data_IF_306260392736
#
_entry.id   IF_306260392736
#
_cell.length_a   1.000
_cell.length_b   1.000
_cell.length_c   1.000
_cell.angle_alpha   90.00
_cell.angle_beta   90.00
_cell.angle_gamma   90.00
#
_symmetry.space_group_name_H-M   'P 1'
#
loop_
_entity.id
_entity.type
_entity.pdbx_description
1 polymer ?
#
# COMPACT_ATOMS: atom_id res chain seq x y z
N UNK A 1 1.19 46.46 45.74
CA UNK A 1 0.10 45.95 44.54
C UNK A 1 1.04 44.63 43.85
N UNK A 2 1.33 43.25 44.90
CA UNK A 2 1.61 42.14 44.29
C UNK A 2 0.85 41.59 43.15
N UNK A 3 1.89 41.69 42.22
CA UNK A 3 1.17 40.85 40.53
C UNK A 3 1.30 39.84 41.06
N UNK A 4 0.27 39.08 40.92
CA UNK A 4 -0.15 37.25 41.06
C UNK A 4 0.43 36.70 39.49
N UNK A 5 1.58 36.17 39.70
CA UNK A 5 2.12 35.64 38.25
C UNK A 5 0.77 34.17 38.18
N UNK A 6 -0.02 34.60 37.13
CA UNK A 6 -0.44 33.08 36.67
C UNK A 6 0.02 31.89 36.11
N UNK A 7 0.19 30.84 37.19
CA UNK A 7 1.16 29.84 36.03
C UNK A 7 0.22 29.69 35.21
N UNK A 8 1.22 29.16 33.97
CA UNK A 8 0.47 28.63 32.84
C UNK A 8 -0.30 27.50 32.47
N UNK A 9 -1.41 27.09 32.46
CA UNK A 9 -1.79 25.47 32.34
C UNK A 9 -0.89 24.61 31.48
N UNK A 10 0.12 23.76 32.02
CA UNK A 10 0.64 22.81 31.42
C UNK A 10 -0.24 22.00 31.00
N UNK A 11 -0.49 22.26 29.24
CA UNK A 11 -1.20 21.50 28.46
C UNK A 11 -0.97 20.18 28.55
N UNK A 12 -1.73 19.05 28.97
CA UNK A 12 -1.79 18.04 28.99
C UNK A 12 -2.02 17.87 27.76
N UNK A 13 -1.53 16.74 27.03
CA UNK A 13 -1.30 16.44 25.22
C UNK A 13 -2.48 15.52 25.55
N UNK A 14 -3.70 15.85 25.03
CA UNK A 14 -4.28 15.24 24.61
C UNK A 14 -4.58 13.64 24.43
N UNK A 15 -5.02 12.73 25.22
CA UNK A 15 -4.79 11.39 25.14
C UNK A 15 -4.92 10.50 24.01
N UNK A 16 -6.27 11.17 23.14
CA UNK A 16 -6.52 10.78 21.87
C UNK A 16 -5.58 11.07 20.46
N UNK A 17 -4.28 11.62 20.80
CA UNK A 17 -3.07 12.28 19.99
C UNK A 17 -1.93 11.10 19.91
N UNK A 18 -2.33 10.74 21.62
CA UNK A 18 -0.89 9.25 21.76
C UNK A 18 -1.33 8.15 21.52
N UNK A 19 -2.92 7.50 21.86
CA UNK A 19 -3.57 6.52 20.84
C UNK A 19 -3.24 6.26 19.60
N UNK A 20 -3.83 7.39 19.03
CA UNK A 20 -3.83 6.95 17.46
C UNK A 20 -2.35 7.24 16.75
N UNK A 21 -1.06 7.71 17.59
CA UNK A 21 0.37 7.57 17.34
C UNK A 21 0.58 6.16 17.70
N UNK A 22 0.11 5.27 18.67
CA UNK A 22 0.44 3.81 19.48
C UNK A 22 -0.07 2.84 18.29
N UNK A 23 -1.36 3.23 18.35
CA UNK A 23 -2.34 2.21 17.28
C UNK A 23 -1.40 2.06 15.68
N UNK A 24 -1.08 3.27 15.27
CA UNK A 24 -1.02 3.16 14.31
C UNK A 24 0.78 2.72 13.86
N UNK A 25 1.46 2.76 15.00
CA UNK A 25 2.63 2.38 15.36
C UNK A 25 3.01 1.18 15.04
N UNK A 26 1.80 0.02 16.07
CA UNK A 26 1.75 -1.19 16.21
C UNK A 26 1.21 -1.57 14.97
N UNK A 27 0.64 -1.15 14.16
CA UNK A 27 -0.24 -1.35 13.03
C UNK A 27 1.46 -1.54 11.59
N UNK A 28 1.95 -0.91 11.79
CA UNK A 28 3.32 -0.70 10.86
C UNK A 28 3.97 -1.85 11.54
N UNK A 29 3.96 -1.96 12.44
CA UNK A 29 4.81 -3.40 12.93
C UNK A 29 4.80 -4.50 12.51
N UNK A 30 3.11 -4.63 12.72
CA UNK A 30 2.14 -6.26 12.21
C UNK A 30 2.59 -6.26 11.29
N UNK A 31 2.61 -4.88 10.43
CA UNK A 31 2.71 -5.35 8.91
C UNK A 31 3.72 -5.71 8.30
N UNK A 32 4.97 -5.32 9.56
CA UNK A 32 6.23 -5.66 9.03
C UNK A 32 6.49 -7.17 9.45
N UNK A 33 6.27 -7.56 10.78
CA UNK A 33 5.49 -9.01 11.00
C UNK A 33 5.35 -10.15 10.15
N UNK A 34 3.90 -9.71 9.49
CA UNK A 34 3.31 -10.33 8.89
C UNK A 34 3.86 -10.63 7.13
N UNK A 35 4.91 -9.41 6.96
CA UNK A 35 5.75 -9.46 5.48
C UNK A 35 6.65 -10.33 5.88
N UNK A 36 7.78 -10.12 7.20
CA UNK A 36 8.55 -11.30 7.21
C UNK A 36 8.06 -12.90 7.18
N UNK A 37 7.36 -13.00 8.25
CA UNK A 37 6.81 -14.96 8.16
C UNK A 37 5.93 -15.14 7.15
N UNK A 38 5.35 -14.83 6.42
CA UNK A 38 4.17 -15.08 5.46
C UNK A 38 4.98 -14.44 4.08
N UNK A 39 5.44 -13.73 3.99
CA UNK A 39 6.58 -13.55 2.68
C UNK A 39 7.81 -13.52 2.63
N UNK A 40 8.20 -13.56 3.70
CA UNK A 40 9.94 -13.57 3.97
C UNK A 40 10.10 -15.44 3.95
N UNK A 41 9.68 -15.66 4.84
CA UNK A 41 9.96 -17.17 5.86
C UNK A 41 9.04 -18.12 5.01
N UNK A 42 8.47 -17.79 3.96
CA UNK A 42 7.65 -18.89 3.18
C UNK A 42 8.24 -19.65 2.54
N UNK A 43 7.26 -20.82 1.87
CA UNK A 43 7.82 -21.87 1.02
C UNK A 43 8.10 -21.14 -0.15
N UNK A 44 7.56 -20.69 -0.31
CA UNK A 44 7.84 -19.37 -2.01
C UNK A 44 9.04 -18.89 -2.40
N UNK A 45 9.41 -18.18 -1.07
CA UNK A 45 10.97 -17.66 -1.30
C UNK A 45 12.04 -18.84 -0.35
N UNK A 46 11.38 -19.81 -0.62
CA UNK A 46 12.85 -21.17 0.25
C UNK A 46 13.32 -21.49 -1.33
N UNK A 47 14.86 -21.57 -0.73
CA UNK A 47 16.17 -22.36 -1.99
C UNK A 47 16.62 -21.55 -2.51
N UNK A 48 16.33 -20.32 -2.34
CA UNK A 48 17.47 -19.43 -3.28
C UNK A 48 16.43 -18.99 -4.67
N UNK A 49 14.99 -19.11 -4.06
CA UNK A 49 14.14 -18.38 -5.11
C UNK A 49 14.09 -17.40 -5.68
N UNK A 50 14.64 -16.94 -6.71
CA UNK A 50 14.55 -15.38 -7.34
C UNK A 50 12.86 -15.04 -8.00
N UNK A 51 12.72 -13.55 -7.46
CA UNK A 51 12.06 -12.66 -7.98
C UNK A 51 11.98 -12.03 -9.25
N UNK A 52 11.28 -12.37 -10.28
CA UNK A 52 11.44 -11.74 -11.75
C UNK A 52 10.63 -10.90 -11.79
N UNK A 53 10.33 -9.52 -12.38
CA UNK A 53 9.99 -8.25 -12.68
C UNK A 53 10.14 -8.45 -14.67
N UNK A 54 8.89 -8.76 -14.91
CA UNK A 54 8.82 -8.77 -16.45
C UNK A 54 8.56 -7.60 -16.92
N UNK A 55 9.54 -6.43 -18.00
CA UNK A 55 9.24 -5.18 -17.87
C UNK A 55 8.50 -5.24 -19.80
N UNK A 56 8.74 -6.26 -20.48
CA UNK A 56 8.15 -6.20 -21.45
C UNK A 56 6.72 -7.27 -22.07
N UNK A 57 6.02 -6.55 -22.47
CA UNK A 57 4.76 -7.54 -23.01
C UNK A 57 4.64 -8.83 -23.34
N UNK A 58 3.81 -9.82 -23.02
CA UNK A 58 4.01 -10.60 -23.76
C UNK A 58 3.56 -10.91 -24.81
N UNK A 59 2.26 -10.07 -25.57
CA UNK A 59 2.46 -9.40 -26.80
C UNK A 59 4.03 -8.80 -27.33
N UNK A 60 4.85 -9.19 -28.09
CA UNK A 60 5.76 -8.84 -28.57
C UNK A 60 5.59 -7.91 -29.31
N UNK A 61 5.17 -6.75 -28.98
CA UNK A 61 5.24 -5.15 -29.86
C UNK A 61 5.30 -4.82 -28.90
N UNK A 62 6.78 -4.47 -28.42
CA UNK A 62 7.35 -3.24 -27.52
C UNK A 62 9.05 -3.47 -27.89
N UNK A 63 9.45 -1.91 -26.85
CA UNK A 63 10.66 -2.21 -26.83
C UNK A 63 11.22 -2.93 -25.84
N UNK A 64 12.05 -4.23 -26.23
CA UNK A 64 12.82 -5.08 -25.22
C UNK A 64 13.74 -4.50 -24.04
N UNK A 65 13.31 -4.63 -22.93
CA UNK A 65 13.07 -3.69 -21.89
C UNK A 65 13.66 -5.11 -21.12
N UNK A 66 15.08 -5.58 -20.25
CA UNK A 66 15.58 -6.66 -19.79
C UNK A 66 14.82 -6.77 -18.17
N UNK A 67 14.57 -7.95 -18.55
CA UNK A 67 13.91 -8.32 -16.74
C UNK A 67 14.34 -7.88 -15.63
N UNK A 68 13.53 -7.20 -14.75
CA UNK A 68 14.74 -7.13 -13.35
C UNK A 68 14.34 -8.67 -12.54
N UNK A 69 15.61 -8.90 -11.82
CA UNK A 69 15.34 -10.45 -11.08
C UNK A 69 16.53 -9.79 -10.23
N UNK A 70 16.20 -10.52 -8.96
CA UNK A 70 16.70 -10.42 -7.31
C UNK A 70 16.19 -11.75 -6.68
N UNK A 71 16.80 -12.38 -5.58
CA UNK A 71 17.12 -13.04 -5.06
C UNK A 71 15.83 -12.68 -3.89
N UNK A 72 14.61 -13.22 -3.88
CA UNK A 72 13.35 -13.08 -3.22
C UNK A 72 13.81 -12.87 -1.80
N UNK A 73 14.14 -13.56 -0.63
CA UNK A 73 14.49 -13.55 0.58
C UNK A 73 14.84 -12.86 1.06
N UNK A 74 16.32 -12.22 0.87
CA UNK A 74 16.90 -10.93 1.27
C UNK A 74 15.81 -9.82 1.29
N UNK A 75 15.72 -9.60 0.03
CA UNK A 75 14.72 -8.26 -0.39
C UNK A 75 13.18 -8.37 0.58
N UNK A 76 12.67 -9.07 0.83
CA UNK A 76 11.48 -8.89 1.57
C UNK A 76 11.90 -9.10 2.76
N UNK A 77 12.94 -9.49 3.35
CA UNK A 77 13.37 -9.65 4.61
C UNK A 77 14.00 -7.95 5.17
N UNK A 78 14.42 -7.53 4.09
CA UNK A 78 15.01 -6.38 4.37
C UNK A 78 13.69 -5.26 4.17
N UNK A 79 13.00 -5.19 3.55
CA UNK A 79 11.29 -4.50 3.37
C UNK A 79 10.30 -4.67 4.82
N UNK A 80 10.06 -5.90 5.12
CA UNK A 80 9.90 -6.34 6.31
C UNK A 80 10.99 -5.18 7.43
N UNK A 81 11.99 -5.51 7.59
CA UNK A 81 12.76 -5.04 8.48
C UNK A 81 12.41 -3.69 8.58
N UNK A 82 12.34 -2.71 7.37
CA UNK A 82 12.30 -1.49 7.31
C UNK A 82 10.92 -0.97 8.15
N UNK A 83 9.67 -1.84 7.36
CA UNK A 83 8.40 -2.10 7.97
C UNK A 83 8.41 -1.92 9.48
N UNK A 84 8.95 -2.77 10.16
CA UNK A 84 9.01 -2.88 11.82
C UNK A 84 10.03 -1.84 12.46
N UNK A 85 10.96 -1.19 11.24
CA UNK A 85 11.80 0.02 12.10
C UNK A 85 11.21 1.31 12.57
N UNK A 86 10.45 1.71 11.32
CA UNK A 86 9.55 3.11 11.39
C UNK A 86 8.63 2.92 12.46
N UNK A 87 8.04 1.23 12.30
CA UNK A 87 6.96 1.30 13.36
C UNK A 87 6.99 1.27 14.83
N UNK A 88 8.26 1.08 15.37
CA UNK A 88 9.11 1.14 16.88
C UNK A 88 9.61 2.74 16.50
N UNK A 89 10.39 3.21 15.64
CA UNK A 89 10.50 4.90 15.68
C UNK A 89 9.42 5.65 15.86
N UNK A 90 8.26 5.16 15.31
CA UNK A 90 7.09 5.90 15.63
C UNK A 90 6.50 5.92 17.50
N UNK A 91 6.47 4.41 17.75
CA UNK A 91 6.54 4.24 19.21
C UNK A 91 7.46 4.80 19.75
N UNK A 92 8.73 5.13 19.47
CA UNK A 92 9.76 5.45 20.10
C UNK A 92 9.89 7.09 20.12
N UNK A 93 9.56 7.57 19.31
CA UNK A 93 9.72 9.22 18.90
C UNK A 93 8.50 10.07 18.85
N UNK A 94 8.08 11.01 19.20
CA UNK A 94 6.97 11.67 18.67
C UNK A 94 7.63 12.93 17.31
N UNK A 95 6.97 11.94 16.09
CA UNK A 95 7.68 12.51 14.63
C UNK A 95 6.56 13.54 14.44
N UNK A 96 7.39 14.90 13.61
CA UNK A 96 6.08 15.54 13.20
C UNK A 96 5.09 15.41 12.42
N UNK A 97 4.11 15.71 11.63
CA UNK A 97 3.07 15.54 10.73
C UNK A 97 4.00 15.25 9.43
N UNK A 98 4.89 15.68 8.62
CA UNK A 98 5.57 15.38 7.50
C UNK A 98 6.07 13.94 7.33
N UNK A 99 6.88 13.83 8.29
CA UNK A 99 7.61 12.51 8.85
C UNK A 99 6.97 11.50 9.03
N UNK A 100 5.76 11.86 9.96
CA UNK A 100 4.57 10.48 10.08
C UNK A 100 3.70 10.03 8.82
N UNK A 101 3.78 11.22 8.16
CA UNK A 101 3.13 10.82 6.75
C UNK A 101 3.73 10.60 5.76
N UNK A 102 5.46 10.36 5.87
CA UNK A 102 5.85 9.62 5.02
C UNK A 102 6.72 8.33 5.07
N UNK A 103 6.71 8.47 6.73
CA UNK A 103 6.99 6.96 7.13
C UNK A 103 5.35 6.48 7.03
N UNK A 104 4.93 6.79 6.94
CA UNK A 104 3.45 5.65 6.37
C UNK A 104 3.48 5.26 5.02
N UNK A 105 3.74 6.36 3.95
CA UNK A 105 3.76 5.91 2.85
C UNK A 105 4.82 5.08 2.34
N UNK A 106 6.18 5.09 2.83
CA UNK A 106 7.33 4.06 3.06
C UNK A 106 6.71 3.15 3.69
N UNK A 107 6.35 2.67 4.97
CA UNK A 107 5.27 1.56 5.06
C UNK A 107 4.84 0.65 3.88
N UNK A 108 4.10 1.67 3.73
CA UNK A 108 2.91 0.96 2.50
C UNK A 108 3.36 0.48 1.37
N UNK A 109 4.16 1.11 0.42
CA UNK A 109 5.48 0.75 -0.31
C UNK A 109 6.01 0.14 -0.24
N UNK A 110 7.10 -0.47 1.22
CA UNK A 110 7.43 -1.50 1.42
C UNK A 110 7.03 -2.83 1.63
N UNK A 111 5.65 -2.50 1.89
CA UNK A 111 4.78 -4.10 2.17
C UNK A 111 4.22 -4.35 0.79
N UNK A 112 3.68 -3.12 0.41
CA UNK A 112 3.17 -3.71 -1.05
C UNK A 112 4.06 -4.34 -2.38
N UNK A 113 5.81 -3.79 -2.23
CA UNK A 113 6.48 -4.04 -2.74
C UNK A 113 7.40 -5.70 -2.70
N UNK A 114 7.11 -5.95 -0.70
CA UNK A 114 7.54 -7.17 -0.65
C UNK A 114 6.40 -8.57 -0.85
N UNK A 115 5.01 -7.98 -0.68
CA UNK A 115 3.71 -9.12 -1.30
C UNK A 115 4.01 -9.00 -2.90
N UNK A 116 4.35 -8.08 -3.29
CA UNK A 116 4.61 -8.41 -5.26
C UNK A 116 5.65 -9.30 -5.62
N UNK A 117 6.80 -9.14 -4.76
CA UNK A 117 8.17 -10.12 -4.65
C UNK A 117 7.91 -11.25 -4.07
N UNK A 118 7.03 -11.63 -3.18
CA UNK A 118 6.81 -12.69 -2.79
C UNK A 118 5.56 -13.61 -3.93
N UNK A 119 5.04 -12.74 -4.53
CA UNK A 119 4.10 -13.53 -5.79
C UNK A 119 4.67 -13.74 -6.61
N UNK A 120 5.69 -13.30 -7.04
CA UNK A 120 6.73 -13.44 -8.28
C UNK A 120 7.66 -14.55 -7.50
N UNK A 121 7.83 -14.86 -6.58
CA UNK A 121 8.82 -15.78 -6.28
C UNK A 121 8.21 -16.99 -6.54
N UNK A 122 9.62 -17.98 -7.26
CA UNK A 122 9.28 -19.17 -7.79
C UNK A 122 10.66 -19.93 -7.41
N UNK A 123 10.64 -20.52 -6.49
CA UNK A 123 11.78 -21.76 -6.35
C UNK A 123 12.27 -23.10 -7.16
N UNK A 124 10.90 -23.20 -8.01
CA UNK A 124 11.15 -23.86 -9.74
C UNK A 124 11.86 -23.03 -10.69
N UNK A 125 11.93 -21.41 -10.98
CA UNK A 125 12.16 -21.11 -11.99
C UNK A 125 11.21 -21.13 -13.06
N UNK A 126 10.18 -19.72 -13.27
CA UNK A 126 9.32 -19.73 -14.62
C UNK A 126 8.37 -18.68 -14.42
N UNK A 127 8.26 -18.30 -13.22
CA UNK A 127 6.94 -17.67 -12.81
C UNK A 127 7.62 -16.47 -12.89
N UNK A 128 6.67 -15.40 -13.39
CA UNK A 128 6.83 -13.70 -13.66
C UNK A 128 6.19 -12.85 -13.74
N UNK A 129 6.17 -12.22 -13.30
CA UNK A 129 5.20 -10.92 -12.43
C UNK A 129 5.26 -9.44 -13.49
N UNK A 130 4.60 -9.60 -14.57
CA UNK A 130 4.62 -8.33 -16.03
C UNK A 130 4.18 -7.78 -16.16
N UNK A 131 4.85 -6.37 -15.44
CA UNK A 131 4.55 -5.23 -15.10
C UNK A 131 3.65 -4.39 -15.72
N UNK A 132 3.96 -4.23 -17.19
CA UNK A 132 2.56 -3.90 -18.37
C UNK A 132 1.46 -4.65 -18.06
N UNK A 133 1.15 -5.67 -17.64
CA UNK A 133 0.19 -6.92 -18.13
C UNK A 133 -0.44 -6.42 -16.90
N UNK A 134 -0.32 -6.45 -15.67
CA UNK A 134 -0.61 -6.20 -14.60
C UNK A 134 -0.96 -4.29 -14.96
N UNK A 135 -0.71 -3.50 -14.97
CA UNK A 135 -0.93 -1.82 -14.94
C UNK A 135 -2.06 -1.89 -15.81
N UNK A 136 -1.85 -2.57 -17.55
CA UNK A 136 -3.65 -2.73 -18.23
C UNK A 136 -4.22 -3.09 -17.10
N UNK A 137 -4.23 -3.90 -16.41
CA UNK A 137 -5.25 -4.77 -15.84
C UNK A 137 -6.07 -3.55 -14.30
N UNK A 138 -5.01 -3.41 -13.89
CA UNK A 138 -5.11 -1.95 -12.84
C UNK A 138 -6.28 -1.16 -13.81
N UNK A 139 -5.84 -0.72 -14.95
CA UNK A 139 -6.40 0.59 -15.46
C UNK A 139 -7.52 0.11 -16.26
N UNK A 140 -7.85 -1.22 -16.47
CA UNK A 140 -8.74 -1.66 -16.82
C UNK A 140 -10.38 -1.34 -15.55
N UNK A 141 -9.50 -1.98 -14.50
CA UNK A 141 -10.78 -2.37 -13.15
C UNK A 141 -10.69 -0.64 -12.75
N UNK A 142 -9.80 -0.21 -12.83
CA UNK A 142 -10.06 1.76 -12.07
C UNK A 142 -11.39 2.03 -12.92
N UNK A 143 -11.75 1.90 -14.72
CA UNK A 143 -12.61 2.75 -15.09
C UNK A 143 -13.94 2.78 -14.50
N UNK A 144 -14.30 1.52 -14.05
CA UNK A 144 -15.82 1.61 -13.54
C UNK A 144 -15.91 2.17 -12.11
N UNK A 145 -14.76 1.77 -11.57
CA UNK A 145 -14.67 2.71 -10.07
C UNK A 145 -15.05 4.32 -10.43
N UNK A 146 -14.07 4.70 -11.24
CA UNK A 146 -14.04 6.10 -11.47
C UNK A 146 -15.23 6.48 -12.10
N UNK A 147 -16.01 6.14 -12.91
CA UNK A 147 -17.44 6.28 -13.46
C UNK A 147 -18.48 6.13 -12.42
N UNK A 148 -18.33 5.39 -11.93
CA UNK A 148 -19.17 5.42 -10.44
C UNK A 148 -19.40 6.45 -9.65
N UNK A 149 -17.65 6.98 -9.12
CA UNK A 149 -17.53 8.00 -8.40
C UNK A 149 -18.52 9.48 -8.87
N UNK A 150 -18.06 9.01 -10.07
CA UNK A 150 -18.37 10.06 -11.06
C UNK A 150 -19.93 10.88 -11.33
N UNK A 151 -20.44 9.56 -11.52
CA UNK A 151 -22.18 9.35 -11.43
C UNK A 151 -22.70 9.47 -10.02
N UNK A 152 -22.05 9.15 -8.63
CA UNK A 152 -22.56 9.95 -7.69
C UNK A 152 -22.46 11.07 -7.22
N UNK A 153 -21.27 12.15 -7.94
CA UNK A 153 -21.20 13.78 -7.66
C UNK A 153 -21.83 14.03 -9.02
N UNK A 154 -22.38 13.83 -10.39
CA UNK A 154 -23.20 14.54 -10.61
C UNK A 154 -24.91 13.98 -9.92
N UNK A 155 -24.88 13.14 -9.46
CA UNK A 155 -26.25 12.64 -8.81
C UNK A 155 -26.48 13.50 -7.77
N UNK A 156 -25.75 14.28 -7.05
CA UNK A 156 -25.48 14.59 -5.48
C UNK A 156 -25.90 16.58 -6.18
N UNK A 157 -25.03 16.48 -7.79
CA UNK A 157 -25.28 18.12 -7.59
C UNK A 157 -26.60 18.60 -8.75
N UNK A 158 -27.18 17.66 -9.24
CA UNK A 158 -28.81 17.48 -9.56
C UNK A 158 -29.70 17.24 -9.29
N UNK A 159 -29.82 17.47 -8.05
CA UNK A 159 -30.68 17.37 -6.55
C UNK A 159 -31.62 16.23 -7.32
N UNK A 160 -31.43 15.53 -7.99
CA UNK A 160 -32.31 13.67 -8.41
C UNK A 160 -31.07 12.81 -8.24
N UNK A 161 -32.07 11.98 -7.03
CA UNK A 161 -31.91 11.08 -6.58
C UNK A 161 -32.36 9.68 -6.87
N UNK A 162 -31.25 9.50 -8.29
CA UNK A 162 -31.90 8.50 -9.21
C UNK A 162 -30.36 7.42 -8.93
N UNK A 163 -30.92 6.12 -8.05
CA UNK A 163 -30.11 5.32 -7.59
C UNK A 163 -30.42 4.11 -8.81
N UNK A 164 -31.09 4.09 -9.59
CA UNK A 164 -31.18 3.26 -10.68
C UNK A 164 -30.61 3.80 -12.07
N UNK A 165 -30.55 5.16 -12.41
CA UNK A 165 -29.61 5.25 -13.27
C UNK A 165 -27.88 5.17 -12.57
N UNK A 166 -27.74 5.79 -11.43
CA UNK A 166 -26.63 5.44 -10.88
C UNK A 166 -25.61 4.07 -11.18
N UNK A 167 -26.52 3.08 -10.77
CA UNK A 167 -26.98 1.41 -10.79
C UNK A 167 -26.52 0.92 -12.45
N UNK A 168 -27.69 1.55 -13.32
CA UNK A 168 -26.87 0.99 -14.30
C UNK A 168 -25.76 1.73 -14.91
N UNK A 169 -25.01 2.52 -15.03
CA UNK A 169 -23.70 3.09 -15.45
C UNK A 169 -23.06 2.01 -14.58
N UNK A 170 -22.92 2.05 -13.36
CA UNK A 170 -22.19 1.25 -12.68
C UNK A 170 -22.00 -0.33 -13.03
N UNK A 171 -22.92 -0.37 -13.18
CA UNK A 171 -23.40 -2.08 -13.68
C UNK A 171 -23.16 -2.13 -15.27
N UNK A 172 -23.03 -1.54 -15.88
CA UNK A 172 -22.78 -1.26 -17.63
C UNK A 172 -21.03 -1.25 -17.50
N UNK A 173 -20.33 0.05 -16.40
CA UNK A 173 -19.02 0.01 -16.29
C UNK A 173 -18.43 -1.74 -15.34
N UNK A 174 -18.98 -2.44 -14.82
CA UNK A 174 -18.63 -3.80 -13.98
C UNK A 174 -18.91 -5.02 -15.33
N UNK A 175 -19.41 -4.81 -15.75
CA UNK A 175 -20.10 -5.93 -17.35
C UNK A 175 -19.12 -5.67 -18.32
N UNK A 176 -18.21 -3.97 -18.43
CA UNK A 176 -17.39 -3.96 -19.41
C UNK A 176 -16.02 -4.71 -19.04
N UNK A 177 -15.52 -4.70 -17.53
CA UNK A 177 -14.31 -4.86 -17.34
C UNK A 177 -14.10 -6.79 -16.88
N UNK A 178 -15.11 -6.91 -16.75
CA UNK A 178 -15.18 -8.84 -16.54
C UNK A 178 -14.66 -9.55 -17.69
#
# INVERSE_FOLDING_TARGET
MAVATIATPAVLAAPEADIRRRSAGVTQIVMGVVALFAFGLGARTAHGASTTFGMTLISKQGTHVPDWVFPARPVIVALALICVLLGVARLAVQLPRGWRLAGTSVVLFCFTSAFMAWSAADPKGGERLIIPSLLNSMVVAAVPLVLGALGGVVGERSGVVNVAIEGQLLFGGFMTAL
#
